data_IF_318021280849
#
_entry.id   IF_318021280849
#
_cell.length_a   1.000
_cell.length_b   1.000
_cell.length_c   1.000
_cell.angle_alpha   90.00
_cell.angle_beta   90.00
_cell.angle_gamma   90.00
#
_symmetry.space_group_name_H-M   'P 1'
#
loop_
_entity.id
_entity.type
_entity.pdbx_description
1 polymer ?
#
# COMPACT_ATOMS: atom_id res chain seq x y z
N UNK A 1 -2.59 -12.39 -0.20
CA UNK A 1 -2.50 -12.69 1.12
C UNK A 1 -3.32 -11.81 1.76
N UNK A 2 -4.17 -12.36 2.73
CA UNK A 2 -5.60 -11.95 3.62
C UNK A 2 -5.04 -10.56 4.17
N UNK A 3 -5.73 -9.74 5.12
CA UNK A 3 -5.57 -8.42 5.52
C UNK A 3 -4.63 -8.72 6.61
N UNK A 4 -4.99 -9.39 7.53
CA UNK A 4 -3.57 -9.74 8.83
C UNK A 4 -2.20 -9.89 7.99
N UNK A 5 -2.19 -10.99 7.60
CA UNK A 5 -0.60 -10.91 6.62
C UNK A 5 -0.43 -10.04 6.07
N UNK A 6 -1.00 -9.39 5.33
CA UNK A 6 -0.70 -8.00 4.59
C UNK A 6 0.11 -6.87 5.53
N UNK A 7 -0.81 -7.04 6.87
CA UNK A 7 -0.20 -5.76 7.85
C UNK A 7 1.32 -6.49 8.75
N UNK A 8 1.02 -7.85 8.78
CA UNK A 8 2.28 -8.33 9.20
C UNK A 8 3.71 -8.29 8.32
N UNK A 9 2.89 -8.26 6.72
CA UNK A 9 4.26 -7.72 5.67
C UNK A 9 4.78 -6.83 5.58
N UNK A 10 3.71 -5.08 5.84
CA UNK A 10 4.34 -4.47 6.07
C UNK A 10 4.93 -4.05 6.91
N UNK A 11 5.09 -4.85 8.60
CA UNK A 11 5.74 -4.13 9.61
C UNK A 11 7.10 -4.68 9.14
N UNK A 12 6.96 -5.82 8.70
CA UNK A 12 8.48 -6.34 8.18
C UNK A 12 8.95 -5.51 7.61
N UNK A 13 8.58 -5.24 6.45
CA UNK A 13 9.17 -4.06 5.40
C UNK A 13 9.46 -2.67 6.14
N UNK A 14 8.82 -1.86 6.95
CA UNK A 14 8.91 -1.08 7.47
C UNK A 14 9.88 -1.13 8.91
N UNK A 15 10.04 -2.26 9.21
CA UNK A 15 11.48 -2.72 10.04
C UNK A 15 12.76 -2.98 9.58
N UNK A 16 12.50 -3.57 8.08
CA UNK A 16 13.76 -3.14 7.39
C UNK A 16 14.38 -2.58 6.59
N UNK A 17 13.33 -1.21 6.83
CA UNK A 17 13.63 -0.05 6.64
C UNK A 17 13.97 1.31 7.35
N UNK A 18 13.59 0.64 8.37
CA UNK A 18 14.20 1.65 9.40
C UNK A 18 15.33 1.08 9.49
N UNK A 19 15.90 0.20 9.46
CA UNK A 19 17.48 0.00 9.54
C UNK A 19 18.65 0.35 8.16
N UNK A 20 17.71 0.68 7.21
CA UNK A 20 18.19 1.69 6.22
C UNK A 20 18.35 2.96 6.10
N UNK A 21 17.51 3.77 7.26
CA UNK A 21 18.00 4.92 7.29
C UNK A 21 17.18 5.91 5.92
N UNK A 22 16.02 5.36 5.16
CA UNK A 22 16.45 5.81 4.10
C UNK A 22 14.71 5.63 3.45
N UNK A 23 13.78 5.64 4.17
CA UNK A 23 12.05 5.88 3.84
C UNK A 23 10.86 6.96 4.30
N UNK A 24 10.52 7.26 3.91
CA UNK A 24 9.12 7.51 4.61
C UNK A 24 7.90 6.51 5.14
N UNK A 25 7.53 6.24 6.28
CA UNK A 25 6.93 5.01 5.94
C UNK A 25 5.35 5.48 5.58
N UNK A 26 5.06 6.52 5.32
CA UNK A 26 3.76 6.72 4.35
C UNK A 26 3.74 6.64 3.05
N UNK A 27 4.68 5.94 2.45
CA UNK A 27 4.86 5.54 0.89
C UNK A 27 4.64 3.81 0.97
N UNK A 28 4.13 3.17 2.22
CA UNK A 28 3.62 2.24 1.72
C UNK A 28 2.35 1.59 2.53
N UNK A 29 1.63 1.08 1.34
CA UNK A 29 0.11 1.10 1.52
C UNK A 29 -0.37 -0.21 1.32
N UNK A 30 -1.72 -0.87 2.12
CA UNK A 30 -2.11 -1.95 1.51
C UNK A 30 -3.11 -1.96 0.54
N UNK A 31 -3.27 -2.63 -0.38
CA UNK A 31 -4.69 -2.28 -1.43
C UNK A 31 -5.25 -3.76 -1.71
N UNK A 32 -6.31 -3.70 -2.41
CA UNK A 32 -7.13 -5.28 -2.48
C UNK A 32 -5.86 -5.21 -3.64
N UNK A 33 -5.92 -6.80 -3.76
CA UNK A 33 -4.90 -7.54 -4.87
C UNK A 33 -5.71 -7.64 -6.48
N UNK A 34 -7.06 -7.76 -6.49
CA UNK A 34 -7.67 -8.32 -7.25
C UNK A 34 -7.46 -6.62 -8.68
N UNK A 35 -7.60 -6.81 -9.38
CA UNK A 35 -7.07 -5.43 -10.35
C UNK A 35 -8.04 -4.83 -10.60
N UNK A 36 -9.95 -4.85 -10.50
CA UNK A 36 -10.49 -4.24 -10.75
C UNK A 36 -10.98 -3.44 -9.34
N UNK A 37 -10.69 -3.57 -8.40
CA UNK A 37 -10.69 -3.72 -6.90
C UNK A 37 -9.75 -2.52 -6.88
N UNK A 38 -8.64 -3.02 -6.74
CA UNK A 38 -7.77 -1.93 -6.74
C UNK A 38 -7.82 -0.79 -7.76
N UNK A 39 -8.14 -0.90 -9.09
CA UNK A 39 -8.68 0.28 -10.06
C UNK A 39 -9.92 1.16 -9.46
N UNK A 40 -10.38 0.43 -8.73
CA UNK A 40 -11.58 1.13 -7.64
C UNK A 40 -11.22 2.02 -6.79
N UNK A 41 -9.94 1.46 -6.07
CA UNK A 41 -9.69 1.79 -4.70
C UNK A 41 -8.99 2.80 -5.02
N UNK A 42 -7.80 2.90 -6.15
CA UNK A 42 -7.10 4.09 -6.13
C UNK A 42 -7.91 4.93 -7.26
N UNK A 43 -8.82 4.89 -8.08
CA UNK A 43 -9.72 5.87 -8.37
C UNK A 43 -10.62 6.66 -7.42
N UNK A 44 -10.71 6.26 -6.21
CA UNK A 44 -10.89 6.86 -5.18
C UNK A 44 -10.15 7.56 -4.16
N UNK A 45 -8.82 6.80 -3.82
CA UNK A 45 -7.42 7.58 -3.41
C UNK A 45 -7.27 8.57 -4.01
N UNK A 46 -6.93 8.53 -5.80
CA UNK A 46 -6.91 9.92 -6.25
C UNK A 46 -7.64 11.02 -5.83
N UNK A 47 -8.78 11.13 -5.81
CA UNK A 47 -10.24 12.20 -5.30
C UNK A 47 -9.80 12.71 -3.60
N UNK A 48 -9.05 12.13 -3.00
CA UNK A 48 -9.04 12.75 -1.36
C UNK A 48 -8.24 11.24 -0.86
N UNK A 49 -6.99 11.25 -1.00
CA UNK A 49 -5.95 10.25 -0.65
C UNK A 49 -5.80 10.49 1.34
N UNK A 50 -5.83 11.68 1.83
CA UNK A 50 -6.12 12.02 3.25
C UNK A 50 -7.27 11.03 3.98
N UNK A 51 -7.68 10.59 3.10
CA UNK A 51 -8.80 10.18 3.55
C UNK A 51 -9.11 8.16 3.62
N UNK A 52 -7.88 7.82 2.92
CA UNK A 52 -7.49 6.48 3.08
C UNK A 52 -5.89 6.11 3.92
N UNK A 53 -6.89 5.22 4.95
CA UNK A 53 -5.64 4.55 5.77
C UNK A 53 -5.69 3.09 4.68
N UNK A 54 -4.89 2.07 5.87
CA UNK A 54 -4.77 0.87 5.92
C UNK A 54 -6.16 0.00 5.68
N UNK A 55 -6.92 0.20 6.43
CA UNK A 55 -8.13 -0.26 6.82
C UNK A 55 -9.16 0.00 5.83
N UNK A 56 -9.18 1.09 5.22
CA UNK A 56 -9.80 1.78 3.82
C UNK A 56 -10.15 0.91 3.13
N UNK A 57 -8.83 0.17 2.71
CA UNK A 57 -8.72 -0.98 1.53
C UNK A 57 -9.42 -1.78 1.90
N UNK A 58 -10.19 -2.18 2.81
CA UNK A 58 -11.04 -3.50 2.98
C UNK A 58 -12.32 -3.68 2.69
N UNK A 59 -13.23 -2.51 2.42
CA UNK A 59 -13.83 -1.77 1.42
C UNK A 59 -14.32 -2.46 0.49
N UNK A 60 -12.85 -2.61 -0.41
CA UNK A 60 -13.05 -2.25 -2.03
C UNK A 60 -12.73 -3.85 -2.32
N UNK A 61 -12.05 -4.71 -1.51
CA UNK A 61 -11.99 -5.99 -1.47
C UNK A 61 -13.39 -6.80 -1.98
N UNK A 62 -13.29 -7.54 -2.97
CA UNK A 62 -14.25 -8.55 -2.86
C UNK A 62 -13.87 -9.83 -2.77
N UNK A 63 -12.32 -10.40 -2.88
CA UNK A 63 -12.16 -11.89 -2.38
C UNK A 63 -11.30 -11.89 -1.36
N UNK A 64 -11.44 -10.41 -0.52
CA UNK A 64 -10.56 -10.69 1.02
C UNK A 64 -8.91 -11.15 0.55
N UNK A 65 -8.54 -10.89 -0.77
CA UNK A 65 -7.11 -10.77 -0.85
C UNK A 65 -6.22 -8.89 -0.86
N UNK A 66 -5.46 -9.16 -0.90
CA UNK A 66 -4.48 -7.84 -0.31
C UNK A 66 -3.36 -8.01 -0.81
N UNK A 67 -2.35 -7.17 -1.06
CA UNK A 67 -0.86 -6.83 -1.14
C UNK A 67 -0.40 -5.91 -0.67
N UNK A 68 0.72 -5.38 -0.26
CA UNK A 68 1.67 -4.56 0.09
C UNK A 68 2.09 -3.33 -1.10
N UNK A 69 1.58 -2.15 -1.04
CA UNK A 69 2.45 -1.50 -2.47
C UNK A 69 2.96 -0.26 -2.02
N UNK A 70 4.45 -0.09 -2.39
CA UNK A 70 4.96 0.78 -2.22
C UNK A 70 4.81 2.21 -3.46
N UNK A 71 4.21 3.22 -2.89
CA UNK A 71 4.35 4.20 -3.82
C UNK A 71 5.72 5.05 -3.55
N UNK A 72 6.81 4.32 -4.80
CA UNK A 72 7.33 5.77 -5.02
C UNK A 72 7.09 6.35 -5.61
N UNK A 73 6.92 7.78 -5.35
CA UNK A 73 6.85 9.38 -5.75
C UNK A 73 7.99 9.10 -6.71
N UNK A 74 8.30 8.24 -8.00
CA UNK A 74 8.92 8.74 -9.00
C UNK A 74 8.95 9.67 -9.55
N UNK A 75 9.40 10.84 -9.21
CA UNK A 75 10.37 11.48 -9.41
C UNK A 75 11.49 11.76 -9.03
N UNK A 76 12.51 11.30 -9.30
CA UNK A 76 13.67 11.35 -9.32
C UNK A 76 14.30 10.15 -8.54
N UNK A 77 14.16 8.86 -9.08
CA UNK A 77 15.79 8.25 -9.62
C UNK A 77 15.84 7.58 -9.86
N UNK A 78 16.27 7.52 -11.34
CA UNK A 78 16.75 6.68 -12.63
C UNK A 78 17.10 5.51 -11.44
N UNK A 79 15.92 4.14 -11.76
CA UNK A 79 16.69 2.71 -11.53
C UNK A 79 18.00 2.66 -13.02
N UNK A 80 18.88 2.46 -12.37
CA UNK A 80 20.45 2.45 -13.07
C UNK A 80 21.31 1.79 -11.61
#
# INVERSE_FOLDING_TARGET
>A
MDYNQALNHKKEILKSLEELRNYSPSEIMILPSKAEDFQRYMNEYRKDPKRFNDQSCIKFSTDNKYMVYRMCEDQILNCR
#
